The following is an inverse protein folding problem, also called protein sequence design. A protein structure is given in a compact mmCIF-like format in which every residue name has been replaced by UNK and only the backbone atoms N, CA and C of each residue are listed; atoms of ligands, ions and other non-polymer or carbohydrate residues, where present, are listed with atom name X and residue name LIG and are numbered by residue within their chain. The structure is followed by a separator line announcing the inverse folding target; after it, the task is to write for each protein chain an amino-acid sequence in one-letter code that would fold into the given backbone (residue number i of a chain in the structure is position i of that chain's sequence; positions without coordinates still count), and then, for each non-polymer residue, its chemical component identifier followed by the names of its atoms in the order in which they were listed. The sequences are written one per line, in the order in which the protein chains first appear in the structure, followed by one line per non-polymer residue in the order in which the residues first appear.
data_IF_646766638548
#
_entry.id   IF_646766638548
#
_cell.length_a   1.000
_cell.length_b   1.000
_cell.length_c   1.000
_cell.angle_alpha   90.00
_cell.angle_beta   90.00
_cell.angle_gamma   90.00
#
_symmetry.space_group_name_H-M   'P 1'
#
loop_
_entity.id
_entity.type
_entity.pdbx_description
1 polymer ?
#
# COMPACT_ATOMS: atom_id res chain seq x y z
N UNK A 1 -20.17 -8.72 9.37
CA UNK A 1 -19.47 -9.54 8.25
C UNK A 1 -19.58 -8.92 7.12
N UNK A 2 -18.88 -9.74 6.19
CA UNK A 2 -18.40 -8.94 4.82
C UNK A 2 -19.33 -10.06 3.79
N UNK A 3 -19.72 -9.09 2.77
CA UNK A 3 -20.95 -9.99 2.11
C UNK A 3 -19.71 -11.41 0.77
N UNK A 4 -20.59 -12.62 0.96
CA UNK A 4 -20.10 -13.27 -0.33
C UNK A 4 -19.05 -12.47 -1.56
N UNK A 5 -20.63 -11.59 -2.06
CA UNK A 5 -20.07 -11.33 -3.63
C UNK A 5 -18.85 -10.35 -3.58
N UNK A 6 -18.27 -9.76 -2.47
CA UNK A 6 -17.40 -9.09 -2.47
C UNK A 6 -16.32 -9.82 -2.40
N UNK A 7 -16.30 -11.20 -1.20
CA UNK A 7 -14.89 -11.61 -1.13
C UNK A 7 -14.42 -12.43 -2.66
N UNK A 8 -15.52 -13.04 -3.22
CA UNK A 8 -15.27 -13.40 -4.69
C UNK A 8 -14.69 -12.78 -5.74
N UNK A 9 -15.32 -11.43 -6.06
CA UNK A 9 -14.52 -10.13 -6.75
C UNK A 9 -13.60 -9.55 -6.22
N UNK A 10 -13.45 -9.78 -5.14
CA UNK A 10 -11.40 -9.33 -4.12
C UNK A 10 -10.57 -10.24 -4.86
N UNK A 11 -10.74 -11.88 -4.44
CA UNK A 11 -10.41 -13.17 -4.70
C UNK A 11 -9.70 -13.08 -6.36
N UNK A 12 -11.25 -13.36 -7.18
CA UNK A 12 -10.71 -12.91 -8.86
C UNK A 12 -10.35 -11.73 -9.20
N UNK A 13 -9.74 -10.54 -8.45
CA UNK A 13 -8.88 -9.46 -8.85
C UNK A 13 -7.68 -10.06 -8.93
N UNK A 14 -7.28 -10.50 -7.23
CA UNK A 14 -6.31 -10.78 -6.76
C UNK A 14 -5.70 -12.17 -7.42
N UNK A 15 -6.10 -13.09 -7.86
CA UNK A 15 -6.23 -13.92 -9.14
C UNK A 15 -5.85 -13.67 -9.82
N UNK A 16 -6.23 -12.37 -10.91
CA UNK A 16 -5.98 -12.44 -12.10
C UNK A 16 -4.95 -11.24 -11.72
N UNK A 17 -4.35 -10.77 -10.97
CA UNK A 17 -2.94 -9.59 -10.34
C UNK A 17 -1.90 -10.15 -10.36
N UNK A 18 -2.12 -11.59 -9.68
CA UNK A 18 -0.98 -12.07 -9.15
C UNK A 18 0.06 -12.82 -10.47
N UNK A 19 -0.27 -13.42 -11.51
CA UNK A 19 0.14 -13.91 -12.31
C UNK A 19 0.82 -12.62 -13.37
N UNK A 20 -0.22 -11.68 -13.84
CA UNK A 20 0.28 -11.07 -14.30
C UNK A 20 1.24 -9.60 -14.27
N UNK A 21 1.34 -9.10 -12.34
CA UNK A 21 2.43 -8.89 -11.76
C UNK A 21 3.93 -9.72 -12.04
N UNK A 22 3.86 -10.89 -11.38
CA UNK A 22 4.56 -11.95 -11.82
C UNK A 22 5.59 -11.82 -12.75
N UNK A 23 4.52 -11.51 -14.04
CA UNK A 23 5.19 -12.04 -15.27
C UNK A 23 6.33 -10.47 -16.09
N UNK A 24 5.36 -9.40 -15.15
CA UNK A 24 5.76 -7.92 -15.40
C UNK A 24 7.17 -8.00 -14.63
N UNK A 25 6.51 -7.54 -13.14
CA UNK A 25 7.86 -7.25 -12.17
C UNK A 25 8.61 -8.39 -11.52
N UNK A 26 8.16 -9.53 -11.60
CA UNK A 26 8.40 -10.27 -10.81
C UNK A 26 8.36 -10.56 -9.26
N UNK A 27 8.84 -11.73 -8.43
CA UNK A 27 8.03 -11.96 -7.57
C UNK A 27 8.39 -10.89 -6.45
N UNK A 28 8.56 -10.09 -6.29
CA UNK A 28 9.98 -9.12 -5.29
C UNK A 28 8.81 -8.29 -5.60
N UNK A 29 8.23 -7.85 -6.33
CA UNK A 29 7.24 -6.72 -6.54
C UNK A 29 6.31 -6.57 -5.28
N UNK A 30 5.62 -7.81 -5.00
CA UNK A 30 4.69 -8.35 -3.85
C UNK A 30 5.42 -7.70 -2.69
N UNK A 31 6.54 -7.32 -2.61
CA UNK A 31 7.15 -6.44 -0.61
C UNK A 31 6.65 -5.01 -0.97
N UNK A 32 6.18 -4.27 -2.49
CA UNK A 32 5.26 -3.09 -1.94
C UNK A 32 3.97 -3.03 -0.82
N UNK A 33 4.48 -2.16 -0.37
CA UNK A 33 2.86 -1.97 0.94
C UNK A 33 1.64 -2.39 0.12
N UNK A 34 1.33 -1.58 -0.52
CA UNK A 34 0.09 -1.99 -1.37
C UNK A 34 -0.27 -3.16 -1.73
N UNK A 35 0.55 -3.85 -2.33
CA UNK A 35 0.86 -5.28 -2.68
C UNK A 35 0.10 -6.02 -1.50
N UNK A 36 1.38 -5.92 -0.45
CA UNK A 36 0.95 -6.43 0.63
C UNK A 36 -0.29 -6.11 1.48
N UNK A 37 -1.01 -5.13 1.45
CA UNK A 37 -2.22 -4.50 1.93
C UNK A 37 -3.14 -4.84 1.00
N UNK A 38 -3.13 -5.60 -0.21
CA UNK A 38 -4.10 -5.96 -0.88
C UNK A 38 -4.11 -7.24 -0.86
N UNK A 39 -3.11 -7.88 -0.90
CA UNK A 39 -3.54 -9.65 -0.35
C UNK A 39 -3.51 -9.80 1.18
N UNK A 40 -3.31 -9.61 2.41
CA UNK A 40 -3.83 -9.04 3.22
C UNK A 40 -5.30 -8.61 3.39
N UNK A 41 -5.98 -7.72 2.27
CA UNK A 41 -6.91 -7.18 2.63
C UNK A 41 -7.62 -8.47 2.46
N UNK A 42 -7.36 -8.96 1.53
CA UNK A 42 -8.25 -10.14 0.70
C UNK A 42 -8.34 -11.44 1.87
N UNK A 43 -7.14 -11.90 2.69
CA UNK A 43 -7.48 -12.45 3.62
C UNK A 43 -8.13 -12.01 5.14
N UNK A 44 -8.07 -10.82 5.45
CA UNK A 44 -9.23 -10.34 6.82
C UNK A 44 -10.38 -10.28 5.81
N UNK A 45 -10.75 -9.99 4.44
CA UNK A 45 -12.38 -10.28 3.97
C UNK A 45 -12.48 -11.67 4.33
N UNK A 46 -11.89 -12.78 4.21
CA UNK A 46 -12.15 -14.05 3.89
C UNK A 46 -12.33 -14.57 5.64
N UNK A 47 -11.41 -13.91 6.42
CA UNK A 47 -11.35 -14.28 7.98
C UNK A 47 -12.54 -13.32 8.55
N UNK A 48 -12.24 -12.54 8.05
CA UNK A 48 -13.61 -11.56 8.73
C UNK A 48 -12.62 -10.97 10.12
N UNK A 49 -11.13 -10.80 9.91
CA UNK A 49 -10.47 -10.29 10.70
C UNK A 49 -10.35 -9.16 11.24
N UNK A 50 -10.71 -8.37 12.32
CA UNK A 50 -11.29 -6.93 12.38
C UNK A 50 -9.17 -6.34 12.82
N UNK A 51 -8.39 -7.14 13.33
CA UNK A 51 -7.17 -6.67 13.30
C UNK A 51 -6.50 -6.64 11.97
N UNK A 52 -6.44 -7.61 11.48
CA UNK A 52 -5.49 -7.83 9.99
C UNK A 52 -6.20 -6.99 8.77
N UNK A 53 -7.57 -6.45 9.15
CA UNK A 53 -8.18 -5.00 8.39
C UNK A 53 -7.69 -3.99 8.78
N UNK A 54 -7.54 -3.50 10.59
CA UNK A 54 -6.47 -2.30 10.54
C UNK A 54 -5.47 -2.42 10.57
N UNK A 55 -4.86 -3.34 10.61
CA UNK A 55 -3.14 -3.60 9.99
C UNK A 55 -3.00 -2.92 8.80
N UNK A 56 -3.84 -3.55 8.03
CA UNK A 56 -3.57 -3.20 6.05
C UNK A 56 -4.24 -1.57 6.10
N UNK A 57 -5.47 -1.46 6.85
CA UNK A 57 -5.70 0.42 6.52
C UNK A 57 -4.30 1.16 7.16
N UNK A 58 -4.10 0.73 8.34
CA UNK A 58 -2.77 1.72 9.11
C UNK A 58 -1.43 1.69 8.16
N UNK A 59 -1.51 0.29 7.12
CA UNK A 59 -0.47 0.40 6.64
C UNK A 59 -0.18 1.18 5.11
N UNK A 60 -1.07 1.11 4.52
CA UNK A 60 -1.36 1.95 3.21
C UNK A 60 -2.41 3.35 3.29
N UNK A 61 -3.39 3.67 4.20
CA UNK A 61 -4.12 4.16 3.98
C UNK A 61 -3.70 5.64 3.24
N UNK A 62 -2.73 6.13 4.23
CA UNK A 62 -2.44 7.57 4.10
C UNK A 62 -1.54 7.28 2.86
N UNK A 63 -0.61 6.45 2.44
CA UNK A 63 0.30 6.39 1.57
C UNK A 63 -0.53 6.11 0.04
N UNK A 64 -1.63 5.66 -0.21
CA UNK A 64 -2.72 5.11 -0.94
C UNK A 64 -3.37 6.46 -0.79
N UNK A 65 -3.60 7.29 -0.46
CA UNK A 65 -4.31 8.62 -0.41
C UNK A 65 -3.29 9.48 -1.11
N UNK A 66 -1.86 9.54 -1.32
CA UNK A 66 -1.07 10.15 -2.14
C UNK A 66 -0.27 9.87 -3.12
N UNK A 67 -1.19 8.60 -3.58
CA UNK A 67 -1.20 8.05 -4.66
C UNK A 67 -2.37 8.45 -5.24
N UNK A 68 -2.97 8.71 -4.98
CA UNK A 68 -4.78 9.11 -5.12
C UNK A 68 -4.81 10.42 -5.61
N UNK A 69 -4.17 11.24 -4.78
CA UNK A 69 -4.08 12.45 -4.68
C UNK A 69 -2.75 13.01 -6.28
N UNK A 70 -1.65 11.97 -6.23
CA UNK A 70 -1.05 11.70 -7.45
C UNK A 70 -1.46 11.76 -8.56
N UNK A 71 -2.49 10.66 -8.77
CA UNK A 71 -2.88 10.22 -9.93
C UNK A 71 -4.06 11.22 -10.56
N UNK A 72 -4.70 12.13 -9.83
CA UNK A 72 -5.69 13.13 -10.18
C UNK A 72 -5.36 14.30 -10.54
N UNK A 73 -3.70 14.31 -10.10
CA UNK A 73 -2.86 15.79 -10.33
C UNK A 73 -2.69 15.18 -11.61
N UNK A 74 -2.07 14.17 -11.65
CA UNK A 74 -1.57 13.95 -13.61
C UNK A 74 -2.38 13.89 -14.16
N UNK A 75 -3.60 13.46 -14.00
CA UNK A 75 -4.61 13.77 -14.78
C UNK A 75 -5.29 15.25 -15.61
N UNK A 76 -5.09 16.26 -13.96
CA UNK A 76 -5.39 17.53 -14.14
C UNK A 76 -4.54 17.80 -15.02
N UNK A 77 -3.16 17.86 -15.17
CA UNK A 77 -2.05 18.28 -16.23
C UNK A 77 -1.85 17.51 -17.32
N UNK A 78 -2.52 16.79 -17.24
CA UNK A 78 -1.90 16.06 -18.75
C UNK A 78 -0.56 15.09 -18.78
N UNK A 79 -0.56 14.92 -17.56
CA UNK A 79 1.08 14.59 -17.94
C UNK A 79 1.59 14.54 -16.14
N UNK A 80 3.03 14.18 -15.89
CA UNK A 80 3.73 14.01 -14.89
C UNK A 80 3.47 15.00 -14.06
N UNK A 81 3.83 14.78 -12.35
CA UNK A 81 3.95 15.37 -11.53
C UNK A 81 4.85 15.85 -10.88
N UNK A 82 5.29 16.54 -9.66
CA UNK A 82 6.55 16.55 -9.15
C UNK A 82 6.73 15.64 -7.96
N UNK A 83 5.23 14.82 -7.55
CA UNK A 83 5.69 13.47 -6.95
C UNK A 83 6.11 12.41 -7.34
N UNK A 84 6.14 12.41 -8.51
CA UNK A 84 6.68 10.99 -9.29
C UNK A 84 5.74 9.98 -8.92
N UNK A 85 4.82 9.74 -7.78
CA UNK A 85 4.55 8.53 -7.52
C UNK A 85 3.66 7.39 -8.44
N UNK A 86 2.76 8.44 -9.48
CA UNK A 86 2.62 7.27 -10.44
C UNK A 86 3.24 8.02 -12.09
N UNK A 87 3.69 8.22 -11.93
CA UNK A 87 5.12 8.48 -13.28
C UNK A 87 5.05 7.14 -14.12
N UNK A 88 5.00 5.85 -14.05
CA UNK A 88 5.02 4.40 -14.12
C UNK A 88 3.64 3.97 -14.89
N UNK A 89 2.61 4.80 -14.12
CA UNK A 89 1.16 4.78 -15.09
C UNK A 89 1.45 5.25 -16.56
N UNK A 90 2.59 5.80 -16.77
CA UNK A 90 2.76 6.75 -18.35
C UNK A 90 4.08 5.44 -18.74
N UNK A 91 4.69 4.90 -18.90
CA UNK A 91 5.55 4.17 -18.81
C UNK A 91 4.58 3.15 -20.03
N UNK A 92 5.67 3.84 -21.51
CA UNK A 92 5.54 2.67 -22.51
C UNK A 92 5.88 1.30 -22.17
N UNK A 93 7.29 0.99 -21.65
CA UNK A 93 7.35 -0.27 -21.24
C UNK A 93 6.89 -1.40 -20.32
N UNK A 94 5.93 -0.41 -19.39
CA UNK A 94 5.05 -1.39 -18.92
C UNK A 94 3.57 -1.62 -19.79
N UNK A 95 3.37 -3.13 -19.48
CA UNK A 95 2.04 -3.17 -20.28
C UNK A 95 0.68 -2.71 -19.98
N UNK A 96 0.08 -2.04 -20.63
CA UNK A 96 -1.32 -1.24 -20.58
C UNK A 96 -1.98 -1.80 -19.47
N UNK A 97 -2.48 -3.20 -19.62
CA UNK A 97 -3.18 -4.08 -18.42
C UNK A 97 -2.40 -4.24 -17.49
N UNK A 98 -1.43 -4.39 -16.96
CA UNK A 98 -0.83 -3.89 -16.19
C UNK A 98 -0.49 -2.47 -14.93
N UNK A 99 -0.73 -1.72 -15.76
CA UNK A 99 -1.09 0.01 -15.61
C UNK A 99 -2.31 -0.07 -15.29
N UNK A 100 -3.51 -0.79 -15.82
CA UNK A 100 -4.43 -0.79 -15.41
C UNK A 100 -5.08 -1.65 -14.07
N UNK A 101 -4.34 -2.83 -13.86
CA UNK A 101 -4.44 -3.45 -13.08
C UNK A 101 -3.91 -3.16 -12.05
N UNK A 102 -2.80 -1.62 -11.96
CA UNK A 102 -2.57 -0.71 -10.58
C UNK A 102 -3.56 0.09 -10.25
N UNK A 103 -4.77 0.19 -11.15
CA UNK A 103 -5.91 0.94 -10.47
C UNK A 103 -6.22 1.13 -9.38
N UNK A 104 -6.20 -0.46 -9.09
CA UNK A 104 -6.50 -1.02 -7.44
C UNK A 104 -5.97 0.26 -6.68
N UNK A 105 -5.15 0.83 -6.68
CA UNK A 105 -4.41 2.22 -5.58
C UNK A 105 -5.73 2.99 -5.52
N UNK A 106 -6.77 4.03 -6.44
CA UNK A 106 -7.98 3.87 -6.19
C UNK A 106 -8.48 4.02 -5.62
N UNK A 107 -9.00 2.31 -5.24
CA UNK A 107 -9.77 1.50 -4.60
C UNK A 107 -9.70 1.27 -2.84
N UNK A 108 -8.16 0.47 -2.97
CA UNK A 108 -7.95 0.31 -1.84
C UNK A 108 -7.96 0.78 -0.24
N UNK A 109 -7.68 2.09 -0.46
CA UNK A 109 -7.65 2.55 0.76
C UNK A 109 -9.20 2.68 1.23
N UNK A 110 -10.26 3.22 0.05
CA UNK A 110 -11.78 3.02 0.52
C UNK A 110 -12.15 1.59 0.63
N UNK A 111 -11.94 0.90 0.45
CA UNK A 111 -12.09 -0.82 0.83
C UNK A 111 -11.30 -1.15 2.07
N UNK A 112 -10.31 -0.61 2.24
CA UNK A 112 -9.95 -1.11 3.36
C UNK A 112 -10.94 0.09 5.12
N UNK A 113 -10.99 0.91 4.34
CA UNK A 113 -11.49 1.94 5.79
C UNK A 113 -13.17 1.23 5.40
N UNK A 114 -13.45 0.36 4.35
CA UNK A 114 -15.40 0.20 4.94
C UNK A 114 -14.81 -1.32 5.24
N UNK A 115 -14.17 -2.17 5.26
CA UNK A 115 -13.67 -2.95 5.73
C UNK A 115 -13.58 -3.21 7.66
N UNK A 116 -12.69 -2.24 7.99
CA UNK A 116 -12.88 -1.55 9.05
C UNK A 116 -14.08 -1.29 9.57
N UNK A 117 -14.67 -0.60 8.76
CA UNK A 117 -16.12 -0.07 9.23
C UNK A 117 -16.85 -0.82 9.31
N UNK A 118 -17.14 -2.01 8.97
CA UNK A 118 -18.01 -3.19 9.05
C UNK A 118 -17.23 -4.26 10.10
N UNK A 119 -16.45 -4.33 10.31
CA UNK A 119 -15.56 -5.16 11.49
C UNK A 119 -15.44 -4.66 12.32
N UNK A 120 -14.95 -3.48 13.12
CA UNK A 120 -14.49 -2.60 13.77
C UNK A 120 -12.84 -2.26 13.51
N UNK A 121 -12.72 -1.28 14.49
CA UNK A 121 -10.98 -0.77 14.14
C UNK A 121 -10.23 -1.69 15.76
N UNK A 122 -9.33 -2.39 15.44
CA UNK A 122 -8.30 -2.81 16.05
C UNK A 122 -7.40 -2.00 16.65
N UNK A 123 -7.51 -1.23 18.04
CA UNK A 123 -6.42 -0.35 18.33
C UNK A 123 -5.26 -0.92 18.26
N UNK A 124 -4.89 -2.50 18.46
CA UNK A 124 -3.69 -2.80 18.79
C UNK A 124 -3.27 -2.98 17.27
N UNK A 125 -3.77 -3.07 16.42
CA UNK A 125 -3.16 -3.20 14.94
C UNK A 125 -2.03 -2.66 14.66
N UNK A 126 -1.68 -0.97 14.82
CA UNK A 126 -0.61 -0.25 14.57
C UNK A 126 0.97 -1.50 15.15
N UNK A 127 0.46 -1.91 16.76
CA UNK A 127 1.74 -2.21 17.57
C UNK A 127 2.04 -3.46 16.86
N UNK A 128 1.12 -4.15 16.50
CA UNK A 128 1.61 -5.24 15.38
C UNK A 128 2.66 -4.96 13.98
N UNK A 129 1.58 -3.44 13.22
CA UNK A 129 1.99 -3.81 12.37
C UNK A 129 3.10 -3.04 12.13
N UNK A 130 3.76 -2.20 12.65
CA UNK A 130 5.22 -1.29 12.71
C UNK A 130 5.99 -1.96 12.75
N UNK A 131 6.03 -3.29 13.81
CA UNK A 131 7.22 -3.97 13.57
C UNK A 131 7.26 -4.80 12.17
N UNK A 132 6.34 -5.50 12.08
CA UNK A 132 5.85 -6.60 10.64
C UNK A 132 6.24 -5.87 9.56
N UNK A 133 5.50 -4.52 9.59
CA UNK A 133 6.47 -3.59 8.37
C UNK A 133 7.93 -2.73 8.18
N UNK A 134 8.36 -2.95 9.53
CA UNK A 134 9.55 -2.84 9.55
C UNK A 134 10.43 -3.69 9.03
N UNK A 135 10.15 -5.13 9.49
CA UNK A 135 10.74 -6.40 9.13
C UNK A 135 10.57 -6.51 7.31
N UNK A 136 9.09 -5.99 7.06
CA UNK A 136 9.29 -5.91 5.49
C UNK A 136 9.97 -5.02 4.83
N UNK A 137 10.29 -4.03 5.59
CA UNK A 137 11.15 -2.90 4.79
C UNK A 137 12.70 -3.51 4.80
N UNK A 138 13.13 -4.24 5.71
CA UNK A 138 14.45 -4.59 6.17
C UNK A 138 14.15 -5.74 5.23
N UNK A 139 13.69 -6.49 4.65
CA UNK A 139 13.74 -7.52 3.82
C UNK A 139 13.23 -7.31 2.05
N UNK A 140 13.08 -5.97 2.33
CA UNK A 140 13.16 -4.83 0.66
C UNK A 140 14.31 -4.22 0.30
N UNK A 141 14.66 -3.74 1.53
CA UNK A 141 16.12 -3.26 0.84
C UNK A 141 17.39 -4.23 1.27
N UNK A 142 17.20 -5.35 1.54
CA UNK A 142 18.20 -6.47 1.24
C UNK A 142 18.19 -7.29 0.05
N UNK A 143 16.92 -7.31 -0.79
CA UNK A 143 16.46 -8.07 -1.91
C UNK A 143 15.93 -7.32 -3.14
N UNK A 144 15.77 -6.31 -3.17
CA UNK A 144 14.79 -4.95 -3.82
C UNK A 144 16.79 -4.52 -4.40
N UNK A 145 16.64 -4.34 -5.49
CA UNK A 145 17.78 -3.82 -5.93
C UNK A 145 17.18 -2.11 -6.40
N UNK A 146 18.59 -1.50 -6.34
CA UNK A 146 18.70 0.11 -6.77
C UNK A 146 17.51 0.19 -7.70
N UNK A 147 17.28 -0.24 -9.06
CA UNK A 147 16.69 -0.20 -10.11
C UNK A 147 15.37 -0.37 -9.75
N UNK A 148 14.98 -1.40 -8.90
CA UNK A 148 13.70 -1.52 -8.93
C UNK A 148 13.03 -0.92 -7.53
N UNK A 149 13.62 -0.80 -6.88
CA UNK A 149 13.35 0.53 -5.60
C UNK A 149 12.48 0.23 -5.06
N UNK A 150 11.91 -0.89 -4.92
CA UNK A 150 10.49 -1.24 -3.86
C UNK A 150 10.74 -0.34 -2.54
N UNK A 151 9.46 0.09 -2.31
CA UNK A 151 8.68 0.69 -1.22
C UNK A 151 10.08 2.34 -1.44
N UNK A 152 10.63 2.71 -1.98
CA UNK A 152 11.86 3.44 -2.12
C UNK A 152 12.68 3.65 -1.44
N UNK A 153 13.21 2.42 -1.02
CA UNK A 153 14.20 2.19 -0.35
C UNK A 153 15.79 2.84 -0.71
N UNK A 154 15.95 2.82 -1.70
CA UNK A 154 17.21 2.88 -2.44
C UNK A 154 16.88 4.35 -3.00
N UNK A 155 15.87 5.11 -3.25
CA UNK A 155 15.63 6.57 -3.55
C UNK A 155 14.49 7.12 -3.45
N UNK A 156 14.10 8.48 -3.55
CA UNK A 156 12.73 9.00 -3.83
C UNK A 156 12.08 8.83 -5.31
N UNK A 157 10.73 8.91 -5.49
CA UNK A 157 10.42 8.84 -6.71
C UNK A 157 10.83 7.51 -8.00
N UNK A 158 10.66 6.57 -7.60
CA UNK A 158 11.41 5.31 -8.25
C UNK A 158 12.51 5.26 -8.39
N UNK A 159 13.20 6.58 -8.19
CA UNK A 159 14.83 6.32 -8.62
C UNK A 159 15.91 6.44 -7.71
N UNK A 160 16.98 5.15 -8.04
CA UNK A 160 18.21 5.50 -6.69
C UNK A 160 18.68 6.71 -6.62
N UNK A 161 18.95 7.08 -5.20
CA UNK A 161 19.74 8.04 -4.88
C UNK A 161 21.38 7.84 -4.66
N UNK A 162 22.29 8.84 -5.03
CA UNK A 162 23.40 8.99 -5.05
C UNK A 162 24.27 9.71 -3.81
N UNK A 163 23.26 11.16 -3.85
CA UNK A 163 23.20 12.01 -2.84
C UNK A 163 24.21 11.61 -0.93
N UNK A 164 23.53 10.37 -0.54
CA UNK A 164 23.58 10.23 0.82
C UNK A 164 23.76 8.62 0.73
N UNK A 165 24.52 7.82 1.99
CA UNK A 165 24.69 6.55 1.95
C UNK A 165 23.82 6.03 2.04
N UNK A 166 23.39 4.78 1.25
CA UNK A 166 22.07 3.77 1.27
C UNK A 166 21.46 3.79 2.85
N UNK A 167 22.36 3.38 3.54
CA UNK A 167 21.43 3.05 4.97
C UNK A 167 20.86 4.75 5.63
N UNK A 168 21.32 5.75 5.63
CA UNK A 168 20.91 6.85 5.94
C UNK A 168 19.85 6.82 5.29
N UNK A 169 19.82 6.61 3.94
CA UNK A 169 18.50 6.63 2.81
C UNK A 169 17.46 5.96 3.98
N UNK A 170 17.62 4.36 3.73
CA UNK A 170 17.04 3.69 4.17
C UNK A 170 16.53 3.72 5.64
N UNK A 171 17.23 4.22 6.76
CA UNK A 171 16.72 5.23 7.83
C UNK A 171 15.73 6.09 7.84
N UNK A 172 15.86 6.72 7.09
CA UNK A 172 15.10 8.01 6.54
C UNK A 172 13.57 7.48 6.30
N UNK A 173 13.58 6.39 5.45
CA UNK A 173 12.43 5.80 4.71
C UNK A 173 11.79 5.00 5.85
N UNK A 174 12.60 4.68 6.94
CA UNK A 174 12.18 3.85 7.79
C UNK A 174 11.32 4.74 8.93
N UNK A 175 12.08 5.94 9.17
CA UNK A 175 11.45 6.76 9.99
C UNK A 175 9.93 7.55 9.63
N UNK A 176 10.15 7.92 7.80
CA UNK A 176 8.88 8.32 6.85
C UNK A 176 7.70 7.06 7.38
N UNK A 177 7.82 6.08 7.24
CA UNK A 177 7.01 4.96 7.16
C UNK A 177 6.07 4.63 8.60
N UNK A 178 7.19 4.78 9.37
CA UNK A 178 6.38 5.00 10.99
C UNK A 178 5.72 5.84 11.54
N UNK A 179 6.28 7.06 11.28
CA UNK A 179 5.71 8.30 10.96
C UNK A 179 3.89 8.24 10.72
N UNK A 180 4.30 7.99 8.66
CA UNK A 180 2.88 8.07 8.26
C UNK A 180 2.02 6.40 9.10
N UNK A 181 2.82 5.56 9.31
CA UNK A 181 1.69 4.32 9.64
C UNK A 181 1.32 5.25 11.34
N UNK A 182 1.97 5.93 12.46
CA UNK A 182 1.55 6.10 13.55
C UNK A 182 0.30 7.56 12.77
N UNK A 183 0.34 7.89 11.80
CA UNK A 183 -0.12 9.32 11.56
C UNK A 183 -2.06 8.82 11.35
N UNK A 184 -1.49 7.53 10.37
CA UNK A 184 -2.70 6.85 10.10
C UNK A 184 -3.35 6.50 11.02
N UNK A 185 -3.06 5.81 11.62
CA UNK A 185 -3.52 4.92 12.86
C UNK A 185 -4.47 6.09 13.65
N UNK A 186 -3.63 7.16 14.30
CA UNK A 186 -4.24 8.45 14.51
C UNK A 186 -5.61 9.02 14.16
N UNK A 187 -5.07 8.99 13.11
CA UNK A 187 -6.60 9.27 12.06
C UNK A 187 -7.57 8.47 12.23
N UNK A 188 -7.26 7.18 11.87
CA UNK A 188 -8.26 5.74 11.77
C UNK A 188 -9.14 6.13 13.49
N UNK A 189 -8.11 5.98 14.10
CA UNK A 189 -8.80 5.64 15.78
C UNK A 189 -9.76 6.78 15.90
N UNK A 190 -9.77 8.48 15.65
CA UNK A 190 -10.00 9.28 15.98
C UNK A 190 -11.47 9.10 15.12
N UNK A 191 -11.39 9.19 13.68
CA UNK A 191 -12.68 9.18 12.62
C UNK A 191 -13.43 7.74 13.32
N UNK A 192 -12.90 6.62 13.78
CA UNK A 192 -13.92 5.89 13.88
C UNK A 192 -14.68 5.27 15.23
N UNK A 193 -13.86 6.68 16.41
CA UNK A 193 -14.66 6.23 17.51
C UNK A 193 -15.37 6.72 17.66
N UNK A 194 -15.97 8.45 16.52
CA UNK A 194 -16.97 9.18 17.06
C UNK A 194 -18.21 8.61 16.38
N UNK A 195 -17.87 7.43 15.94
CA UNK A 195 -18.98 6.62 15.22
C UNK A 195 -19.18 5.34 16.01
N UNK A 196 -18.57 5.23 17.06
CA UNK A 196 -18.67 4.16 18.05
C UNK A 196 -18.15 2.59 17.49
N UNK A 197 -17.08 2.61 16.12
CA UNK A 197 -16.49 1.74 15.61
C UNK A 197 -14.89 1.09 15.91
N UNK A 198 -14.69 1.70 17.32
CA UNK A 198 -13.57 0.85 17.77
C UNK A 198 -13.75 -0.08 19.31
N UNK A 199 -13.04 -1.08 19.08
CA UNK A 199 -13.39 -2.21 19.61
C UNK A 199 -12.18 -2.32 20.61
#
# INVERSE_FOLDING_TARGET
MIPLWFKLSYLLFVAALIPAYTLEHGLVNFLWFSNVALIGGLLAAWLESRRLASMMAVAVALLEMAWVFDFLLSLALAGPTPLGIVDYMYDPDIALHVRLLSLYHLLLPFVLFWMVWRLGYDRMAWRVWVPTGCAILVVTFVISTPERNINWVWGPGGQAQDWTSPYAWFGIVVLVCVSAWWLTHRVLLVVLRSFGRVG
#
